data_IF_594042835395
#
_entry.id   IF_594042835395
#
_cell.length_a   1.000
_cell.length_b   1.000
_cell.length_c   1.000
_cell.angle_alpha   90.00
_cell.angle_beta   90.00
_cell.angle_gamma   90.00
#
_symmetry.space_group_name_H-M   'P 1'
#
loop_
_entity.id
_entity.type
_entity.pdbx_description
1 polymer ?
#
# COMPACT_ATOMS: atom_id res chain seq x y z
N UNK A 1 4.51 14.70 -22.46
CA UNK A 1 5.09 15.10 -20.86
C UNK A 1 4.68 14.75 -19.48
N UNK A 2 5.18 13.32 -18.83
CA UNK A 2 4.52 13.06 -17.94
C UNK A 2 4.81 13.91 -16.76
N UNK A 3 3.77 14.48 -15.90
CA UNK A 3 4.61 15.23 -14.82
C UNK A 3 4.90 14.03 -13.68
N UNK A 4 6.05 13.84 -13.30
CA UNK A 4 6.66 13.25 -12.66
C UNK A 4 6.24 13.94 -11.49
N UNK A 5 5.36 13.18 -10.45
CA UNK A 5 4.83 14.04 -8.97
C UNK A 5 6.29 14.00 -8.41
N UNK A 6 6.75 15.55 -8.21
CA UNK A 6 7.49 16.02 -7.52
C UNK A 6 7.88 15.64 -6.45
N UNK A 7 8.86 14.87 -6.10
CA UNK A 7 9.69 14.32 -4.62
C UNK A 7 9.79 15.75 -3.59
N UNK A 8 9.04 16.85 -3.91
CA UNK A 8 9.06 18.01 -2.65
C UNK A 8 8.06 17.90 -1.63
N UNK A 9 7.05 16.81 -2.08
CA UNK A 9 6.20 17.04 -0.80
C UNK A 9 5.56 15.25 -0.66
N UNK A 10 6.75 14.85 -0.11
CA UNK A 10 6.79 13.11 0.02
C UNK A 10 5.98 13.09 1.77
N UNK A 11 5.94 14.04 2.45
CA UNK A 11 5.63 14.25 3.70
C UNK A 11 4.46 13.29 3.75
N UNK A 12 3.49 14.65 3.16
CA UNK A 12 2.15 13.83 3.53
C UNK A 12 1.96 12.78 3.24
N UNK A 13 2.55 11.68 1.97
CA UNK A 13 2.12 10.54 1.70
C UNK A 13 2.94 9.52 2.42
N UNK A 14 4.07 9.73 3.05
CA UNK A 14 4.83 8.82 3.61
C UNK A 14 3.86 8.95 5.18
N UNK A 15 3.07 9.92 5.77
CA UNK A 15 2.17 9.62 6.76
C UNK A 15 1.00 8.74 6.25
N UNK A 16 0.16 9.05 5.36
CA UNK A 16 -0.62 8.23 5.03
C UNK A 16 -0.21 6.98 4.67
N UNK A 17 0.64 7.14 4.36
CA UNK A 17 1.16 5.43 4.26
C UNK A 17 1.26 4.45 5.17
N UNK A 18 2.15 5.38 6.16
CA UNK A 18 2.29 5.06 7.69
C UNK A 18 1.23 4.65 8.13
N UNK A 19 -0.40 5.41 7.77
CA UNK A 19 -0.99 5.12 8.68
C UNK A 19 -1.78 4.33 8.07
N UNK A 20 -2.05 3.87 6.72
CA UNK A 20 -2.47 2.28 6.52
C UNK A 20 -2.22 1.53 6.59
N UNK A 21 -0.27 0.92 6.83
CA UNK A 21 0.48 0.04 7.60
C UNK A 21 0.14 -0.60 8.47
N UNK A 22 0.07 0.71 9.70
CA UNK A 22 -0.32 0.84 11.20
C UNK A 22 -1.37 -0.14 11.76
N UNK A 23 -1.44 -0.72 12.80
CA UNK A 23 -2.81 -1.17 13.22
C UNK A 23 -2.70 -0.50 14.60
N UNK A 24 -4.28 -0.60 15.22
CA UNK A 24 -4.07 0.09 16.61
C UNK A 24 -3.69 -0.75 17.21
N UNK A 25 -3.04 -0.01 18.38
CA UNK A 25 -2.27 -0.83 19.72
C UNK A 25 -3.65 -1.81 19.88
N UNK A 26 -2.77 -2.93 20.74
CA UNK A 26 -3.47 -3.67 21.31
C UNK A 26 -4.26 -3.26 22.54
N UNK A 27 -5.73 -3.87 22.53
CA UNK A 27 -6.78 -3.08 23.20
C UNK A 27 -7.38 -2.06 23.32
N UNK A 28 -7.20 -1.35 21.56
CA UNK A 28 -8.17 -0.41 21.15
C UNK A 28 -9.45 -1.32 20.52
N UNK A 29 -10.69 -1.06 21.22
CA UNK A 29 -11.36 -1.93 19.80
C UNK A 29 -11.75 -0.58 19.02
N UNK A 30 -11.74 -1.60 17.59
CA UNK A 30 -12.06 -0.56 16.35
C UNK A 30 -13.67 -0.25 16.28
N UNK A 31 -14.14 0.61 16.00
CA UNK A 31 -15.84 0.83 15.47
C UNK A 31 -15.66 0.48 13.74
N UNK A 32 -16.81 0.13 13.38
CA UNK A 32 -16.80 0.05 12.09
C UNK A 32 -16.08 0.99 11.36
N UNK A 33 -16.70 2.27 12.02
CA UNK A 33 -16.33 3.62 10.88
C UNK A 33 -14.31 3.62 11.01
N UNK A 34 -14.15 2.88 11.43
CA UNK A 34 -12.65 3.01 12.07
C UNK A 34 -12.13 1.98 11.30
N UNK A 35 -12.73 0.38 10.63
CA UNK A 35 -12.30 -0.04 9.68
C UNK A 35 -12.68 0.16 8.57
N UNK A 36 -13.76 1.12 7.80
CA UNK A 36 -13.35 1.46 6.52
C UNK A 36 -13.12 2.74 6.53
N UNK A 37 -12.31 3.60 7.44
CA UNK A 37 -10.74 4.32 7.08
C UNK A 37 -9.89 3.34 7.54
N UNK A 38 -9.60 2.61 7.75
CA UNK A 38 -8.30 1.82 7.76
C UNK A 38 -8.11 1.16 6.20
N UNK A 39 -9.50 0.41 5.94
CA UNK A 39 -9.08 0.11 4.48
C UNK A 39 -8.83 1.19 3.78
N UNK A 40 -9.30 2.36 3.45
CA UNK A 40 -8.82 2.87 2.41
C UNK A 40 -7.60 3.53 2.57
N UNK A 41 -7.49 3.82 3.90
CA UNK A 41 -5.61 4.21 4.40
C UNK A 41 -4.62 2.91 3.61
N UNK A 42 -5.30 1.67 3.83
CA UNK A 42 -4.20 0.93 3.60
C UNK A 42 -4.33 0.65 1.66
N UNK A 43 -5.59 0.74 1.07
CA UNK A 43 -5.53 0.92 -0.06
C UNK A 43 -4.78 2.09 -1.09
N UNK A 44 -4.74 3.37 -0.14
CA UNK A 44 -3.75 4.42 -0.63
C UNK A 44 -2.40 4.34 -0.09
N UNK A 45 -2.15 3.21 0.83
CA UNK A 45 -0.84 2.92 0.88
C UNK A 45 -0.26 2.31 -0.27
N UNK A 46 -1.16 0.99 -1.01
CA UNK A 46 -1.36 -0.01 -1.51
C UNK A 46 -0.68 0.66 -2.76
N UNK A 47 -1.43 1.76 -3.05
CA UNK A 47 -1.28 2.80 -4.27
C UNK A 47 -0.04 3.60 -4.63
N UNK A 48 0.44 4.26 -3.48
CA UNK A 48 1.94 4.86 -3.17
C UNK A 48 2.70 3.64 -3.40
N UNK A 49 3.13 2.21 -2.94
CA UNK A 49 3.84 0.83 -3.22
C UNK A 49 4.06 1.05 -4.42
N UNK A 50 2.82 0.42 -5.38
CA UNK A 50 2.87 0.32 -6.63
C UNK A 50 3.29 1.42 -7.58
N UNK A 51 3.18 3.15 -7.18
CA UNK A 51 3.02 3.93 -8.20
C UNK A 51 4.87 4.01 -7.84
N UNK A 52 5.32 3.95 -6.87
CA UNK A 52 6.77 4.34 -6.69
C UNK A 52 7.37 3.43 -7.15
N UNK A 53 6.92 1.83 -7.16
CA UNK A 53 7.98 0.93 -7.38
C UNK A 53 8.42 0.20 -5.49
N UNK A 54 7.95 -0.68 -5.31
CA UNK A 54 7.67 -1.45 -4.15
C UNK A 54 8.77 -1.43 -3.14
N UNK A 55 10.15 -1.64 -3.88
CA UNK A 55 11.03 -1.79 -3.22
C UNK A 55 11.83 -0.61 -2.68
N UNK A 56 11.51 0.99 -3.70
CA UNK A 56 11.99 1.93 -3.31
C UNK A 56 11.61 2.77 -2.30
N UNK A 57 10.11 2.34 -2.42
CA UNK A 57 8.52 2.73 -1.68
C UNK A 57 9.42 2.07 0.18
N UNK A 58 8.86 0.72 0.09
CA UNK A 58 9.56 -0.02 1.35
C UNK A 58 10.72 0.44 1.91
N UNK A 59 11.82 1.27 1.07
CA UNK A 59 13.02 1.70 1.23
C UNK A 59 13.22 2.81 2.24
N UNK A 60 12.39 3.65 1.48
CA UNK A 60 11.66 4.88 1.97
C UNK A 60 11.14 4.57 3.19
N UNK A 61 10.25 3.96 3.56
CA UNK A 61 9.32 3.80 5.03
C UNK A 61 10.20 3.10 5.84
N UNK A 62 11.73 2.74 5.63
CA UNK A 62 12.64 2.33 6.50
C UNK A 62 13.04 3.65 6.87
N UNK A 63 12.78 3.86 8.54
CA UNK A 63 13.23 4.52 9.72
C UNK A 63 13.68 4.26 11.04
N UNK A 64 15.17 3.86 10.38
CA UNK A 64 16.16 3.18 11.57
C UNK A 64 16.54 3.54 12.57
N UNK A 65 15.80 5.09 13.40
CA UNK A 65 15.45 5.62 13.96
C UNK A 65 14.35 5.32 15.15
N UNK A 66 12.99 4.62 14.25
CA UNK A 66 11.87 4.44 14.95
C UNK A 66 12.10 2.71 14.94
N UNK A 67 13.67 1.97 14.79
CA UNK A 67 13.39 0.60 14.71
C UNK A 67 12.82 -0.03 13.03
N UNK A 68 12.14 0.71 12.52
CA UNK A 68 11.75 0.40 11.19
C UNK A 68 12.50 0.08 10.17
N UNK A 69 12.52 -1.14 10.12
CA UNK A 69 13.43 -2.16 9.06
C UNK A 69 12.74 -2.20 7.68
N UNK A 70 13.17 -2.34 6.50
CA UNK A 70 12.81 -3.36 5.36
C UNK A 70 11.73 -4.80 5.47
N UNK A 71 11.97 -5.01 6.24
CA UNK A 71 11.59 -6.05 6.77
C UNK A 71 10.45 -6.00 7.87
N UNK A 72 10.38 -5.06 8.50
CA UNK A 72 8.87 -4.31 9.12
C UNK A 72 8.21 -4.16 8.31
N UNK A 73 8.31 -3.12 7.07
CA UNK A 73 7.29 -2.71 6.49
C UNK A 73 6.82 -4.01 5.29
N UNK A 74 7.17 -5.13 5.62
CA UNK A 74 7.48 -6.17 4.68
C UNK A 74 6.18 -6.92 5.47
N UNK A 75 6.55 -7.14 6.73
CA UNK A 75 5.84 -7.70 7.46
C UNK A 75 4.23 -7.48 8.05
N UNK A 76 4.46 -5.45 7.60
CA UNK A 76 2.55 -5.16 8.42
C UNK A 76 2.24 -5.10 6.84
N UNK A 77 3.01 -5.38 5.69
CA UNK A 77 1.77 -5.43 4.71
C UNK A 77 1.41 -7.20 4.78
N UNK A 78 2.25 -8.53 5.49
CA UNK A 78 1.38 -9.53 5.33
C UNK A 78 0.33 -9.32 6.40
N UNK A 79 0.27 -8.51 7.63
CA UNK A 79 -0.72 -8.43 8.91
C UNK A 79 -1.92 -7.92 8.20
N UNK A 80 -1.45 -6.79 7.18
CA UNK A 80 -2.66 -6.50 6.07
C UNK A 80 -3.51 -7.72 5.72
N UNK A 81 -3.00 -8.32 4.99
CA UNK A 81 -3.36 -9.43 4.63
C UNK A 81 -4.26 -10.65 5.57
N UNK A 82 -3.61 -11.16 6.68
CA UNK A 82 -3.90 -12.02 7.69
C UNK A 82 -4.91 -11.27 8.45
N UNK A 83 -5.10 -10.14 8.46
CA UNK A 83 -6.14 -9.36 8.92
C UNK A 83 -7.64 -9.51 8.41
N UNK A 84 -7.27 -9.70 7.50
CA UNK A 84 -8.15 -9.13 5.59
C UNK A 84 -8.90 -7.86 6.02
N UNK A 85 -7.78 -6.45 6.08
CA UNK A 85 -7.93 -5.35 6.79
C UNK A 85 -8.61 -5.00 5.06
N UNK A 86 -8.26 -5.28 3.99
CA UNK A 86 -8.93 -4.92 2.66
C UNK A 86 -9.62 -6.29 2.34
N UNK A 87 -11.09 -5.64 2.00
CA UNK A 87 -12.53 -6.39 1.66
C UNK A 87 -12.60 -6.21 0.10
N UNK A 88 -12.01 -5.38 -0.09
CA UNK A 88 -12.43 -5.24 -1.87
C UNK A 88 -11.27 -5.62 -2.49
N UNK A 89 -11.82 -6.86 -3.36
CA UNK A 89 -11.06 -7.88 -4.07
C UNK A 89 -10.05 -7.51 -5.00
N UNK A 90 -10.22 -6.05 -5.78
CA UNK A 90 -8.90 -5.72 -6.58
C UNK A 90 -8.09 -4.97 -5.46
N UNK A 91 -8.09 -4.79 -4.19
CA UNK A 91 -7.49 -3.92 -3.37
C UNK A 91 -6.57 -5.43 -2.86
N UNK A 92 -7.30 -6.69 -2.76
CA UNK A 92 -6.48 -7.94 -2.02
C UNK A 92 -5.85 -8.16 -3.15
N UNK A 93 -5.61 -8.34 -4.19
CA UNK A 93 -5.00 -8.68 -5.40
C UNK A 93 -3.65 -7.46 -5.75
N UNK A 94 -4.02 -6.01 -5.60
CA UNK A 94 -3.10 -5.21 -5.16
C UNK A 94 -2.06 -5.73 -4.07
N UNK A 95 -2.31 -5.74 -2.68
CA UNK A 95 -1.77 -5.94 -2.06
C UNK A 95 -1.18 -7.45 -2.26
N UNK A 96 -1.66 -8.90 -2.48
CA UNK A 96 -0.83 -9.61 -2.89
C UNK A 96 0.41 -9.50 -3.85
N UNK A 97 0.07 -8.92 -4.81
CA UNK A 97 0.97 -7.96 -6.11
C UNK A 97 2.13 -7.27 -5.25
N UNK A 98 1.99 -6.33 -3.98
CA UNK A 98 2.63 -5.63 -3.75
C UNK A 98 3.31 -5.95 -2.51
N UNK A 99 3.10 -7.24 -2.17
CA UNK A 99 3.99 -8.40 -1.22
C UNK A 99 5.07 -8.85 -1.71
N UNK A 100 4.83 -9.44 -2.79
CA UNK A 100 5.39 -10.20 -3.82
C UNK A 100 6.93 -9.27 -4.84
N UNK A 101 6.20 -7.90 -5.14
CA UNK A 101 7.06 -6.81 -5.36
C UNK A 101 8.21 -6.50 -4.26
N UNK A 102 7.84 -6.46 -3.24
CA UNK A 102 8.36 -6.12 -1.81
C UNK A 102 9.74 -7.20 -1.72
N UNK A 103 9.01 -8.59 -1.82
CA UNK A 103 10.12 -9.86 -1.45
C UNK A 103 10.71 -9.94 -2.52
N UNK A 104 10.70 -9.77 -3.69
CA UNK A 104 11.26 -9.67 -5.11
C UNK A 104 12.32 -8.98 -5.17
N UNK A 105 11.79 -7.98 -4.72
CA UNK A 105 12.88 -6.48 -4.63
C UNK A 105 12.79 -5.36 -5.93
N UNK A 106 11.36 -6.19 -6.24
CA UNK A 106 11.32 -4.65 -7.49
C UNK A 106 11.08 -3.54 -7.21
N UNK A 107 11.72 -2.91 -8.27
CA UNK A 107 11.63 -1.46 -8.37
C UNK A 107 10.68 -0.75 -9.51
N UNK A 108 9.96 -1.17 -10.32
CA UNK A 108 9.27 -1.08 -11.38
C UNK A 108 8.27 -0.16 -10.68
N UNK A 109 8.28 1.27 -11.46
CA UNK A 109 7.30 2.46 -10.97
C UNK A 109 6.20 2.05 -11.80
N UNK A 110 4.90 2.76 -11.75
CA UNK A 110 3.87 2.33 -12.72
C UNK A 110 3.04 3.82 -12.56
N UNK A 111 2.29 4.19 -13.19
CA UNK A 111 1.71 5.55 -13.59
C UNK A 111 0.32 4.99 -12.92
N UNK A 112 -0.06 6.03 -12.26
CA UNK A 112 -1.32 6.51 -11.43
C UNK A 112 -2.19 5.97 -12.20
N UNK A 113 -2.51 6.26 -13.65
CA UNK A 113 -3.46 5.58 -14.24
C UNK A 113 -3.51 4.42 -14.74
N UNK A 114 -1.99 3.41 -14.52
CA UNK A 114 -2.23 2.20 -14.66
C UNK A 114 -2.64 1.20 -13.52
N UNK A 115 -2.27 2.14 -12.54
CA UNK A 115 -2.82 1.57 -10.93
C UNK A 115 -4.17 1.56 -10.79
N UNK A 116 -4.68 2.73 -11.29
CA UNK A 116 -6.31 3.09 -11.23
C UNK A 116 -7.00 2.27 -12.18
N UNK A 117 -6.23 1.61 -13.26
CA UNK A 117 -6.68 0.01 -14.24
C UNK A 117 -6.96 -0.86 -13.32
N UNK A 118 -5.72 -1.03 -12.87
CA UNK A 118 -5.28 -2.77 -12.00
C UNK A 118 -6.87 -2.76 -10.67
N UNK A 119 -7.02 -1.09 -10.07
CA UNK A 119 -8.18 -1.52 -9.19
C UNK A 119 -9.11 -1.47 -9.53
N UNK A 120 -9.49 -0.64 -10.43
CA UNK A 120 -11.15 -0.46 -11.09
C UNK A 120 -11.47 -1.13 -12.19
N UNK A 121 -11.01 -1.33 -13.30
CA UNK A 121 -11.22 -1.52 -14.80
C UNK A 121 -10.58 -2.95 -14.61
N UNK A 122 -9.91 -3.73 -14.23
CA UNK A 122 -9.09 -5.06 -14.63
C UNK A 122 -9.99 -5.88 -14.64
N UNK A 123 -11.64 -5.77 -14.69
CA UNK A 123 -12.54 -7.26 -14.65
C UNK A 123 -13.20 -7.19 -15.52
N UNK A 124 -13.04 -6.41 -16.50
CA UNK A 124 -14.08 -6.14 -17.92
C UNK A 124 -13.57 -7.18 -18.75
N UNK A 125 -12.72 -8.26 -18.31
CA UNK A 125 -12.86 -9.50 -19.61
C UNK A 125 -13.14 -10.84 -19.41
N UNK A 126 -14.12 -10.98 -18.92
CA UNK A 126 -15.07 -11.99 -19.04
C UNK A 126 -16.35 -11.75 -19.96
N UNK A 127 -16.77 -11.53 -20.56
CA UNK A 127 -18.01 -11.15 -21.36
C UNK A 127 -18.03 -11.21 -23.00
N UNK A 128 -17.18 -11.72 -23.84
CA UNK A 128 -17.71 -11.96 -25.21
C UNK A 128 -17.90 -12.95 -25.66
#
# INVERSE_FOLDING_TARGET
MGRKLGLGDVGPWYSMALEGLQFPAPGTSMTEEDKGVQEICALAALTFFRTFGAEQFASLMHSPADGQTYETVLNLLKVLKEKEVIKYRPGVTLLERVIADVESHDKQEHSVGEVYRDLFLGENKEGS
#
